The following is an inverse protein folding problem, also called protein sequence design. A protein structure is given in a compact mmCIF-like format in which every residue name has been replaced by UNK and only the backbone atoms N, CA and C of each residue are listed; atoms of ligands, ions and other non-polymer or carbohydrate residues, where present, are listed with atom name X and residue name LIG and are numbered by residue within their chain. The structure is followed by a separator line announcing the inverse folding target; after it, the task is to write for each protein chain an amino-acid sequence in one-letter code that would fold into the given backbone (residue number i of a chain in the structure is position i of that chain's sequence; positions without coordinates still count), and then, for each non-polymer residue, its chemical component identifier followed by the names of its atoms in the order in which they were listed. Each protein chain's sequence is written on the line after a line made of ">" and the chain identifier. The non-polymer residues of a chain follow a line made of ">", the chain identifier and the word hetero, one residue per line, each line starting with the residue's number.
data_IF_754512634536
#
_entry.id   IF_754512634536
#
_cell.length_a   1.000
_cell.length_b   1.000
_cell.length_c   1.000
_cell.angle_alpha   90.00
_cell.angle_beta   90.00
_cell.angle_gamma   90.00
#
_symmetry.space_group_name_H-M   'P 1'
#
loop_
_entity.id
_entity.type
_entity.pdbx_description
1 polymer ?
#
# COMPACT_ATOMS: atom_id res chain seq x y z
N UNK A 1 -8.33 35.07 5.92
CA UNK A 1 -8.22 33.84 6.46
C UNK A 1 -8.33 32.70 6.14
N UNK A 2 -9.72 32.57 6.08
CA UNK A 2 -10.09 31.18 5.17
C UNK A 2 -9.32 30.72 4.14
N UNK A 3 -9.73 31.92 3.36
CA UNK A 3 -8.18 31.06 1.69
C UNK A 3 -6.99 30.76 1.85
N UNK A 4 -6.36 31.30 2.89
CA UNK A 4 -5.03 30.84 2.76
C UNK A 4 -4.38 29.57 3.41
N UNK A 5 -5.24 29.21 4.55
CA UNK A 5 -5.28 28.08 5.13
C UNK A 5 -5.65 26.93 4.20
N UNK A 6 -6.58 27.45 3.11
CA UNK A 6 -7.09 25.75 2.34
C UNK A 6 -6.34 25.98 1.24
N UNK A 7 -5.43 27.17 0.82
CA UNK A 7 -4.41 26.81 -0.14
C UNK A 7 -3.34 25.94 0.23
N UNK A 8 -2.83 26.57 1.93
CA UNK A 8 -1.82 25.45 2.42
C UNK A 8 -2.07 23.80 2.86
N UNK A 9 -3.87 23.54 3.11
CA UNK A 9 -4.18 22.27 3.10
C UNK A 9 -4.30 21.86 1.90
N UNK A 10 -4.33 22.29 0.19
CA UNK A 10 -4.19 21.61 -0.96
C UNK A 10 -2.48 21.43 -1.31
N UNK A 11 -1.65 22.51 -0.86
CA UNK A 11 -0.15 22.10 -1.25
C UNK A 11 -0.08 21.35 -0.28
N UNK A 12 0.17 21.45 0.91
CA UNK A 12 0.68 19.74 1.76
C UNK A 12 -0.36 18.17 1.12
N UNK A 13 -1.57 18.26 0.91
CA UNK A 13 -2.05 17.23 0.54
C UNK A 13 -1.45 16.95 -1.23
N UNK A 14 -1.01 18.15 -2.10
CA UNK A 14 -0.60 17.40 -2.95
C UNK A 14 0.73 16.60 -2.55
N UNK A 15 1.65 17.57 -2.12
CA UNK A 15 2.98 17.11 -1.75
C UNK A 15 3.14 16.08 -1.17
N UNK A 16 2.10 15.47 -0.18
CA UNK A 16 2.03 14.32 0.03
C UNK A 16 1.54 12.90 -0.83
N UNK A 17 0.99 13.60 -2.03
CA UNK A 17 0.61 12.39 -3.36
C UNK A 17 1.34 12.39 -3.78
N UNK A 18 2.43 13.45 -3.71
CA UNK A 18 4.06 13.53 -4.72
C UNK A 18 4.94 12.89 -4.09
N UNK A 19 4.86 12.41 -3.19
CA UNK A 19 5.73 11.78 -1.92
C UNK A 19 5.57 10.25 -2.24
N UNK A 20 6.70 9.95 -2.96
CA UNK A 20 7.52 8.54 -3.64
C UNK A 20 7.98 8.28 -2.32
N UNK A 21 7.59 7.46 -1.20
CA UNK A 21 8.57 7.51 0.36
C UNK A 21 9.48 6.58 -0.33
N UNK A 22 10.73 6.83 0.13
CA UNK A 22 11.88 6.63 0.28
C UNK A 22 11.83 5.17 1.22
N UNK A 23 11.94 4.18 0.85
CA UNK A 23 12.17 2.84 1.48
C UNK A 23 13.38 3.61 2.65
N UNK A 24 12.61 3.02 4.27
CA UNK A 24 13.71 3.80 5.38
C UNK A 24 15.00 2.71 4.80
N UNK A 25 15.76 3.65 5.16
CA UNK A 25 17.77 3.16 5.28
C UNK A 25 17.87 2.65 6.88
N UNK A 26 17.71 1.29 6.62
CA UNK A 26 18.17 0.60 8.03
C UNK A 26 19.57 0.50 8.35
N UNK A 27 19.33 1.50 9.47
CA UNK A 27 20.79 1.62 10.08
C UNK A 27 21.24 0.73 10.68
N UNK A 28 22.63 0.85 10.93
CA UNK A 28 23.57 -0.16 11.30
C UNK A 28 23.04 0.21 12.93
N UNK A 29 23.06 -0.89 14.13
CA UNK A 29 23.27 -1.17 15.16
C UNK A 29 24.27 -2.37 15.43
N UNK A 30 25.73 -2.02 16.23
CA UNK A 30 26.45 -3.07 16.55
C UNK A 30 26.18 -3.93 18.00
N UNK A 31 26.50 -5.10 17.42
CA UNK A 31 26.86 -6.57 17.98
C UNK A 31 26.21 -7.06 19.52
N UNK A 32 26.02 -8.30 19.69
CA UNK A 32 25.73 -9.09 20.65
C UNK A 32 27.43 -9.64 20.60
N UNK A 33 28.01 -10.47 21.96
CA UNK A 33 28.93 -11.02 22.74
C UNK A 33 29.17 -12.66 22.08
N UNK A 34 29.89 -13.18 21.75
CA UNK A 34 30.41 -14.21 21.37
C UNK A 34 30.32 -15.54 22.16
N UNK A 35 29.93 -16.84 22.02
CA UNK A 35 30.27 -17.75 23.02
C UNK A 35 31.31 -18.66 21.80
N UNK A 36 31.96 -18.96 22.06
CA UNK A 36 32.72 -19.26 20.87
C UNK A 36 32.44 -21.42 20.95
N UNK A 37 32.09 -21.13 19.96
CA UNK A 37 32.28 -23.26 19.48
C UNK A 37 32.73 -23.12 18.15
N UNK A 38 33.58 -24.10 18.05
CA UNK A 38 34.99 -24.49 17.36
C UNK A 38 34.97 -24.08 15.50
N UNK A 39 34.98 -22.79 15.16
CA UNK A 39 35.13 -22.35 13.64
C UNK A 39 35.16 -23.29 12.75
N UNK A 40 34.18 -24.29 12.65
CA UNK A 40 34.73 -25.05 11.23
C UNK A 40 34.87 -24.49 9.80
N UNK A 41 36.02 -24.04 9.27
CA UNK A 41 36.22 -23.45 7.76
C UNK A 41 34.85 -23.65 7.09
N UNK A 42 34.21 -22.32 6.43
CA UNK A 42 33.29 -22.28 5.66
C UNK A 42 32.96 -23.10 4.57
N UNK A 43 32.79 -23.97 3.60
CA UNK A 43 33.59 -24.33 2.72
C UNK A 43 33.28 -22.81 1.58
N UNK A 44 34.64 -23.11 0.95
CA UNK A 44 34.73 -22.24 0.08
C UNK A 44 34.05 -22.58 -1.36
N UNK A 45 32.91 -22.22 -0.99
CA UNK A 45 31.64 -22.78 -2.33
C UNK A 45 31.03 -20.91 -3.09
N UNK A 46 31.39 -21.17 -4.11
CA UNK A 46 31.51 -19.89 -4.95
C UNK A 46 29.78 -19.17 -4.89
N UNK A 47 30.60 -18.04 -4.50
CA UNK A 47 28.86 -16.83 -4.63
C UNK A 47 28.10 -17.81 -5.94
N UNK A 48 26.76 -18.20 -5.66
CA UNK A 48 26.02 -18.12 -6.49
C UNK A 48 25.27 -17.86 -7.66
N UNK A 49 25.62 -17.15 -8.52
CA UNK A 49 24.71 -16.30 -9.30
C UNK A 49 23.71 -16.02 -8.83
N UNK A 50 23.27 -14.85 -8.71
CA UNK A 50 21.49 -15.03 -8.19
C UNK A 50 20.73 -15.84 -9.00
N UNK A 51 20.01 -16.64 -8.15
CA UNK A 51 18.81 -17.37 -8.92
C UNK A 51 17.98 -16.33 -9.66
N UNK A 52 17.50 -16.12 -11.27
CA UNK A 52 16.46 -15.16 -11.66
C UNK A 52 15.44 -15.44 -10.92
N UNK A 53 14.89 -14.43 -10.28
CA UNK A 53 13.70 -14.31 -9.55
C UNK A 53 12.43 -14.97 -10.49
N UNK A 54 12.33 -16.24 -10.54
CA UNK A 54 10.82 -16.53 -11.21
C UNK A 54 9.69 -15.62 -11.17
N UNK A 55 9.11 -15.32 -12.40
CA UNK A 55 7.88 -14.28 -12.27
C UNK A 55 6.37 -14.76 -12.87
N UNK A 56 5.48 -15.13 -12.85
CA UNK A 56 4.51 -15.65 -13.58
C UNK A 56 4.42 -14.83 -15.10
N UNK A 57 3.41 -15.12 -15.88
CA UNK A 57 3.06 -14.55 -16.93
C UNK A 57 2.08 -13.34 -16.67
N UNK A 58 2.92 -12.40 -17.48
CA UNK A 58 1.45 -10.68 -16.69
C UNK A 58 0.03 -11.38 -17.00
N UNK A 59 -0.99 -11.02 -15.75
CA UNK A 59 -2.49 -11.29 -16.07
C UNK A 59 -3.54 -10.04 -15.62
N UNK A 60 -4.15 -10.24 -16.73
CA UNK A 60 -4.65 -8.47 -17.07
C UNK A 60 -6.53 -9.04 -16.08
N UNK A 61 -6.73 -8.48 -14.87
CA UNK A 61 -7.97 -8.16 -14.78
C UNK A 61 -8.96 -7.42 -14.85
N UNK A 62 -10.08 -7.59 -14.52
CA UNK A 62 -11.01 -6.90 -15.15
C UNK A 62 -10.71 -5.22 -14.93
N UNK A 63 -10.90 -4.15 -15.30
CA UNK A 63 -10.23 -2.84 -15.64
C UNK A 63 -11.43 -2.46 -14.14
N UNK A 64 -10.55 -1.23 -13.21
CA UNK A 64 -11.05 -0.73 -12.11
C UNK A 64 -11.99 0.16 -12.76
N UNK A 65 -13.53 0.20 -12.29
CA UNK A 65 -14.25 1.43 -12.38
C UNK A 65 -13.85 2.98 -11.32
N UNK A 66 -13.47 3.64 -11.68
CA UNK A 66 -12.92 4.81 -11.22
C UNK A 66 -15.18 5.72 -10.52
N UNK A 67 -14.88 5.91 -9.64
CA UNK A 67 -16.17 6.48 -8.99
C UNK A 67 -15.79 8.24 -8.50
N UNK A 68 -16.69 8.99 -8.64
CA UNK A 68 -16.80 10.24 -8.50
C UNK A 68 -15.93 10.67 -7.73
N UNK A 69 -15.64 10.07 -7.15
CA UNK A 69 -14.49 10.51 -5.53
C UNK A 69 -13.27 10.57 -5.96
N UNK A 70 -12.11 11.55 -4.85
CA UNK A 70 -10.90 11.69 -5.52
C UNK A 70 -10.50 11.76 -7.19
N UNK A 71 -9.52 12.47 -7.26
CA UNK A 71 -8.88 12.76 -8.92
C UNK A 71 -8.50 11.47 -8.93
N UNK A 72 -8.40 11.77 -10.40
CA UNK A 72 -7.98 10.29 -11.49
C UNK A 72 -6.48 10.19 -10.95
N UNK A 73 -5.84 11.48 -10.85
CA UNK A 73 -3.83 10.80 -10.08
C UNK A 73 -4.30 10.15 -8.73
N UNK A 74 -5.24 10.76 -8.23
CA UNK A 74 -5.21 9.69 -6.79
C UNK A 74 -5.50 8.21 -6.87
N UNK A 75 -6.47 8.17 -7.56
CA UNK A 75 -7.30 6.92 -7.92
C UNK A 75 -6.29 5.74 -8.68
N UNK A 76 -5.24 6.16 -9.49
CA UNK A 76 -4.32 5.96 -10.67
C UNK A 76 -2.70 5.13 -9.22
N UNK A 77 -2.81 6.40 -8.55
CA UNK A 77 -1.85 5.89 -7.42
C UNK A 77 -1.99 5.19 -6.43
N UNK A 78 -3.02 4.92 -5.81
CA UNK A 78 -3.75 4.06 -5.18
C UNK A 78 -3.64 2.96 -6.04
N UNK A 79 -4.32 2.22 -7.09
CA UNK A 79 -4.58 1.03 -7.90
C UNK A 79 -2.90 1.01 -8.09
N UNK A 80 -1.60 1.38 -8.73
CA UNK A 80 -0.60 1.38 -8.74
C UNK A 80 -0.22 0.66 -7.63
N UNK A 81 -0.54 1.27 -6.23
CA UNK A 81 0.39 0.75 -4.79
C UNK A 81 -0.48 -0.54 -4.46
N UNK A 82 -2.28 -0.86 -5.30
CA UNK A 82 -2.28 -2.21 -4.88
C UNK A 82 -1.33 -3.15 -5.91
N UNK A 83 -1.37 -2.82 -7.06
CA UNK A 83 -0.47 -3.59 -8.04
C UNK A 83 0.67 -3.78 -7.84
N UNK A 84 1.85 -3.01 -7.31
CA UNK A 84 3.38 -3.28 -6.47
C UNK A 84 3.26 -4.05 -5.58
N UNK A 85 2.04 -3.72 -4.54
CA UNK A 85 2.12 -4.93 -3.38
C UNK A 85 1.70 -6.20 -3.62
N UNK A 86 1.20 -6.38 -5.05
CA UNK A 86 0.14 -8.06 -5.46
C UNK A 86 1.90 -8.25 -5.60
N UNK A 87 2.59 -7.45 -6.93
CA UNK A 87 3.53 -7.98 -8.13
C UNK A 87 4.72 -8.50 -6.62
N UNK A 88 4.88 -7.68 -5.59
CA UNK A 88 5.98 -7.78 -4.58
C UNK A 88 5.72 -9.12 -4.20
N UNK A 89 4.69 -9.58 -3.67
CA UNK A 89 4.50 -10.95 -3.38
C UNK A 89 4.87 -12.16 -3.95
N UNK A 90 5.03 -13.25 -2.79
CA UNK A 90 5.43 -14.80 -3.74
C UNK A 90 4.05 -15.47 -3.79
N UNK A 91 3.74 -16.34 -5.04
CA UNK A 91 2.89 -17.03 -5.00
C UNK A 91 1.98 -17.27 -3.92
N UNK A 92 3.23 -18.38 -3.09
CA UNK A 92 2.94 -18.83 -1.71
C UNK A 92 2.18 -17.91 -1.20
N UNK A 93 3.17 -17.04 -0.61
CA UNK A 93 2.48 -15.60 0.31
C UNK A 93 1.27 -15.03 -0.21
N UNK A 94 0.70 -15.24 -1.26
CA UNK A 94 -0.75 -14.74 -1.78
C UNK A 94 -1.24 -15.53 -1.50
N UNK A 95 -1.34 -16.76 -1.76
CA UNK A 95 -2.41 -17.93 -1.29
C UNK A 95 -2.77 -18.12 0.15
N UNK A 96 -1.79 -18.19 0.96
CA UNK A 96 -1.61 -18.41 2.09
C UNK A 96 -2.55 -17.65 3.28
N UNK A 97 -1.82 -15.88 2.37
CA UNK A 97 -3.07 -14.86 2.78
C UNK A 97 -4.15 -14.70 2.40
N UNK A 98 -4.92 -15.00 1.09
CA UNK A 98 -5.85 -15.25 0.73
C UNK A 98 -6.60 -16.70 1.66
N UNK A 99 -6.40 -17.57 1.91
CA UNK A 99 -7.09 -18.81 2.60
C UNK A 99 -7.47 -18.25 4.04
N UNK A 100 -6.01 -17.14 4.88
CA UNK A 100 -6.05 -16.57 6.15
C UNK A 100 -7.69 -15.71 5.47
N UNK A 101 -7.57 -14.85 5.07
CA UNK A 101 -8.76 -13.82 4.61
C UNK A 101 -9.73 -15.54 4.59
N UNK A 102 -9.98 -15.96 4.03
CA UNK A 102 -11.40 -16.76 3.40
C UNK A 102 -11.56 -17.54 5.04
N UNK A 103 -11.09 -17.88 5.79
CA UNK A 103 -11.02 -18.46 7.14
C UNK A 103 -11.52 -17.04 8.16
N UNK A 104 -10.61 -16.22 8.38
CA UNK A 104 -11.32 -14.84 9.20
C UNK A 104 -11.49 -13.73 8.98
N UNK A 105 -11.43 -13.69 7.68
CA UNK A 105 -12.10 -12.13 6.75
C UNK A 105 -10.86 -10.99 7.52
N UNK A 106 -11.19 -10.05 8.25
CA UNK A 106 -10.81 -9.07 9.36
C UNK A 106 -10.59 -9.00 10.43
N UNK A 107 -10.98 -10.21 11.06
CA UNK A 107 -10.98 -10.72 12.57
C UNK A 107 -9.47 -10.71 13.37
N UNK A 108 -9.57 -9.51 14.17
CA UNK A 108 -8.36 -9.64 14.88
C UNK A 108 -7.22 -8.20 14.29
N UNK A 109 -7.81 -7.72 13.27
CA UNK A 109 -7.18 -6.45 12.72
C UNK A 109 -7.99 -4.96 12.72
N UNK A 110 -6.49 -4.26 12.55
CA UNK A 110 -7.18 -2.19 12.84
C UNK A 110 -6.62 -2.37 14.10
N UNK A 111 -5.78 -2.93 14.86
CA UNK A 111 -4.83 -1.76 15.73
C UNK A 111 -3.28 -1.49 14.84
N UNK A 112 -3.02 -2.15 14.03
CA UNK A 112 -2.23 -1.41 13.01
C UNK A 112 -2.71 -0.34 12.27
N UNK A 113 -4.13 -0.52 11.83
CA UNK A 113 -4.61 0.80 11.47
C UNK A 113 -4.69 1.74 12.40
N UNK A 114 -5.14 1.72 13.50
CA UNK A 114 -5.03 2.69 14.28
C UNK A 114 -3.85 3.66 14.82
N UNK A 115 -2.85 2.37 14.78
CA UNK A 115 -1.42 3.13 15.19
C UNK A 115 -0.87 4.40 14.35
N UNK A 116 -0.80 3.29 12.85
CA UNK A 116 -0.27 3.96 11.67
C UNK A 116 -1.10 5.44 11.62
N UNK A 117 -2.69 4.96 11.50
CA UNK A 117 -3.52 6.85 11.57
C UNK A 117 -2.84 7.73 12.89
N UNK A 118 -2.58 7.19 13.82
CA UNK A 118 -2.32 8.11 15.23
C UNK A 118 -0.89 8.91 14.60
N UNK A 119 0.04 8.16 14.52
CA UNK A 119 1.59 8.42 13.70
C UNK A 119 1.45 9.60 12.56
N UNK A 120 0.48 9.27 11.74
CA UNK A 120 0.39 10.12 10.32
C UNK A 120 -0.22 11.01 10.80
N UNK A 121 -1.76 11.23 11.87
CA UNK A 121 -1.68 12.63 12.18
C UNK A 121 -0.43 13.03 13.23
N UNK A 122 0.34 13.00 13.57
CA UNK A 122 1.40 14.00 14.15
C UNK A 122 2.43 13.97 13.29
N UNK A 123 2.50 13.57 12.33
CA UNK A 123 3.12 13.93 11.23
C UNK A 123 2.70 14.63 10.60
N UNK A 124 1.63 15.03 10.33
CA UNK A 124 0.49 15.71 9.27
C UNK A 124 0.69 17.36 10.39
N UNK A 125 0.71 17.19 11.73
CA UNK A 125 0.35 18.31 12.81
C UNK A 125 1.55 19.23 12.39
N UNK A 126 2.93 18.28 12.70
CA UNK A 126 4.27 18.38 12.06
C UNK A 126 4.88 19.52 10.97
N UNK A 127 3.64 18.97 9.87
CA UNK A 127 3.95 19.78 8.63
C UNK A 127 3.44 20.60 9.03
N UNK A 128 2.28 21.07 8.87
CA UNK A 128 1.24 22.35 8.90
C UNK A 128 1.77 23.16 9.89
N UNK A 129 2.19 22.71 11.22
CA UNK A 129 2.74 24.25 12.02
C UNK A 129 4.42 24.36 11.57
N UNK A 130 5.15 24.02 10.80
CA UNK A 130 6.45 24.18 9.75
C UNK A 130 5.66 25.24 8.68
N UNK A 131 4.41 24.96 8.07
CA UNK A 131 4.13 25.48 6.87
C UNK A 131 3.67 27.06 7.42
N UNK A 132 3.31 26.75 8.47
CA UNK A 132 1.93 27.79 9.02
C UNK A 132 3.22 29.20 9.63
N UNK A 133 4.29 28.10 9.99
CA UNK A 133 5.53 29.07 11.04
C UNK A 133 6.60 29.67 9.66
N UNK A 134 6.38 29.25 8.51
CA UNK A 134 7.64 29.68 7.44
C UNK A 134 6.79 29.83 6.45
N UNK A 135 5.44 30.25 6.25
CA UNK A 135 4.11 31.44 5.52
C UNK A 135 4.35 32.65 6.68
N UNK A 136 4.57 32.96 7.80
CA UNK A 136 4.32 33.59 8.59
C UNK A 136 3.03 34.18 8.67
N UNK A 137 2.28 33.02 8.74
CA UNK A 137 0.81 33.19 9.17
C UNK A 137 0.52 33.10 10.49
N UNK A 138 0.67 32.13 10.81
CA UNK A 138 0.56 31.91 12.28
C UNK A 138 1.99 31.53 13.32
N UNK A 139 1.74 32.10 14.31
CA UNK A 139 2.87 31.82 15.20
C UNK A 139 2.13 31.04 16.61
N UNK A 140 3.63 30.43 18.02
CA UNK A 140 3.39 29.90 18.61
C UNK A 140 1.99 28.92 18.66
N UNK A 141 1.27 28.72 19.86
CA UNK A 141 0.05 28.28 20.35
C UNK A 141 -0.89 28.47 19.18
N UNK A 142 -0.92 29.46 18.29
CA UNK A 142 -2.33 29.46 17.25
C UNK A 142 -1.60 28.38 16.11
N UNK A 143 -0.27 28.45 15.67
CA UNK A 143 -0.38 27.84 14.69
C UNK A 143 -0.18 26.04 15.16
N UNK A 144 -0.54 25.80 16.61
CA UNK A 144 -0.32 24.64 16.84
C UNK A 144 -1.68 24.09 16.64
N UNK A 145 -2.56 25.03 17.15
CA UNK A 145 -3.55 25.18 17.17
C UNK A 145 -4.35 24.85 15.82
N UNK A 146 -3.91 25.26 14.77
CA UNK A 146 -4.39 25.40 13.83
C UNK A 146 -3.68 23.96 12.65
N UNK A 147 -2.82 24.32 12.68
CA UNK A 147 -2.47 22.58 12.37
C UNK A 147 -2.90 21.43 12.97
N UNK A 148 -3.21 21.31 14.23
CA UNK A 148 -4.08 20.77 14.75
C UNK A 148 -5.52 20.27 13.92
N UNK A 149 -6.29 21.65 13.89
CA UNK A 149 -7.34 21.78 12.89
C UNK A 149 -7.20 21.05 11.54
N UNK A 150 -6.04 21.93 10.69
CA UNK A 150 -5.75 21.20 9.18
C UNK A 150 -5.70 19.75 9.52
N UNK A 151 -4.81 19.30 10.02
CA UNK A 151 -4.88 17.39 10.09
C UNK A 151 -5.62 16.56 10.63
N UNK A 152 -6.58 17.43 11.44
CA UNK A 152 -7.60 16.97 11.88
C UNK A 152 -8.80 16.91 10.47
N UNK A 153 -8.83 17.75 9.78
CA UNK A 153 -9.98 17.49 8.62
C UNK A 153 -9.67 16.60 7.71
N UNK A 154 -7.90 16.60 6.76
CA UNK A 154 -7.29 15.43 6.25
C UNK A 154 -7.55 14.19 6.64
N UNK A 155 -7.30 13.91 7.94
CA UNK A 155 -7.22 12.41 8.68
C UNK A 155 -8.97 11.83 9.05
N UNK A 156 -10.33 13.01 8.36
CA UNK A 156 -11.76 12.16 8.32
C UNK A 156 -11.29 12.15 6.52
N UNK A 157 -10.88 12.79 5.84
CA UNK A 157 -11.08 12.05 4.73
C UNK A 157 -9.93 11.00 3.82
N UNK A 158 -8.83 10.80 4.72
CA UNK A 158 -7.87 10.03 4.44
C UNK A 158 -7.93 9.09 5.04
N UNK A 159 -8.07 7.77 4.73
CA UNK A 159 -7.73 6.15 4.96
C UNK A 159 -5.98 5.88 5.32
N UNK A 160 -5.97 4.91 5.68
CA UNK A 160 -4.46 3.91 5.97
C UNK A 160 -4.86 3.15 5.01
N UNK A 161 -4.08 2.95 3.65
CA UNK A 161 -4.06 2.21 2.67
C UNK A 161 -3.15 1.05 3.02
N UNK A 162 -3.90 -0.44 2.56
CA UNK A 162 -3.18 -1.76 2.39
C UNK A 162 -2.52 -2.15 1.10
N UNK A 163 -1.73 -2.01 0.53
CA UNK A 163 -0.95 -2.10 -0.38
C UNK A 163 -0.34 -3.60 -0.46
N UNK A 164 -0.66 -4.37 -1.07
CA UNK A 164 -1.91 -5.01 -1.01
C UNK A 164 -3.40 -4.77 0.03
N UNK A 165 -4.57 -4.55 -1.04
CA UNK A 165 -5.80 -4.83 0.37
C UNK A 165 -5.89 -6.38 0.74
N UNK A 166 -6.20 -6.46 1.89
CA UNK A 166 -6.58 -8.03 2.79
C UNK A 166 -7.20 -8.60 1.84
N UNK A 167 -8.17 -8.21 1.43
CA UNK A 167 -9.41 -9.05 0.07
C UNK A 167 -8.25 -9.62 -0.92
N UNK A 168 -7.25 -8.95 -1.57
CA UNK A 168 -6.61 -9.66 -2.71
C UNK A 168 -5.30 -9.92 -2.23
N UNK A 169 -5.29 -10.72 -1.03
CA UNK A 169 -3.91 -11.36 -0.14
C UNK A 169 -3.20 -10.11 0.79
N UNK A 170 -3.11 -9.09 1.18
CA UNK A 170 -2.78 -8.11 1.87
C UNK A 170 -2.73 -8.40 2.94
N UNK A 171 -1.48 -8.20 3.92
CA UNK A 171 -1.68 -8.29 5.44
C UNK A 171 -2.10 -7.14 6.32
N UNK A 172 -2.45 -7.05 7.35
CA UNK A 172 -2.60 -5.84 8.64
C UNK A 172 -1.61 -4.97 8.24
N UNK A 173 -0.99 -4.25 7.66
CA UNK A 173 0.23 -3.18 7.30
C UNK A 173 -0.91 -1.94 6.93
N UNK A 174 -0.01 -1.09 7.32
CA UNK A 174 0.05 0.06 6.57
C UNK A 174 1.00 0.70 5.82
N UNK A 175 0.62 1.04 4.83
CA UNK A 175 2.43 1.11 3.75
C UNK A 175 2.22 2.74 4.28
N UNK A 176 0.93 3.73 3.66
CA UNK A 176 0.37 5.02 3.54
C UNK A 176 -0.78 5.56 4.02
N UNK A 177 -1.15 6.59 3.66
CA UNK A 177 -2.36 7.02 3.36
C UNK A 177 -2.53 7.75 2.10
N UNK A 178 -3.98 7.56 2.08
CA UNK A 178 -4.55 8.19 0.72
C UNK A 178 -6.40 8.61 1.12
N UNK A 179 -6.99 9.10 -0.37
CA UNK A 179 -8.10 9.44 -0.24
C UNK A 179 -9.27 7.56 0.10
N UNK A 180 -9.71 8.35 1.33
CA UNK A 180 -10.91 7.04 1.75
C UNK A 180 -12.25 6.58 0.56
N UNK A 181 -12.60 7.26 0.12
CA UNK A 181 -13.52 7.27 -1.27
C UNK A 181 -12.81 6.36 -2.50
N UNK A 182 -11.84 6.80 -2.51
CA UNK A 182 -11.20 5.88 -3.41
C UNK A 182 -10.63 4.69 -3.08
N UNK A 183 -10.63 4.44 -2.11
CA UNK A 183 -9.89 3.46 -0.85
C UNK A 183 -11.11 2.27 -1.27
N UNK A 184 -11.96 3.11 -0.58
CA UNK A 184 -13.61 1.96 -0.45
C UNK A 184 -13.95 1.37 -2.08
N UNK A 185 -13.88 2.42 -2.95
CA UNK A 185 -14.22 2.10 -4.41
C UNK A 185 -13.13 0.78 -4.72
N UNK A 186 -12.16 0.89 -5.21
CA UNK A 186 -11.31 0.10 -5.11
C UNK A 186 -11.08 -1.05 -4.28
N UNK A 187 -11.47 -1.06 -3.07
CA UNK A 187 -11.53 -2.21 -2.57
C UNK A 187 -13.19 -3.15 -2.49
N UNK A 188 -14.18 -2.26 -3.20
CA UNK A 188 -15.44 -2.89 -3.22
C UNK A 188 -15.47 -3.60 -4.89
N UNK A 189 -14.70 -3.37 -5.58
CA UNK A 189 -14.35 -3.70 -6.61
C UNK A 189 -13.51 -5.24 -7.29
N UNK A 190 -12.98 -5.96 -5.79
CA UNK A 190 -12.26 -6.96 -5.73
C UNK A 190 -13.32 -8.20 -5.83
N UNK A 191 -14.17 -8.38 -5.15
CA UNK A 191 -14.88 -9.39 -5.28
C UNK A 191 -16.15 -9.22 -6.55
N UNK A 192 -16.22 -8.14 -6.81
CA UNK A 192 -17.10 -8.27 -7.96
C UNK A 192 -16.74 -9.07 -9.91
N UNK A 193 -17.25 -9.44 -9.97
CA UNK A 193 -17.19 -9.82 -11.92
C UNK A 193 -16.96 -8.10 -12.10
N UNK A 194 -16.15 -7.76 -13.18
CA UNK A 194 -16.03 -6.67 -13.71
C UNK A 194 -16.21 -6.82 -15.31
N UNK A 195 -15.52 -5.65 -16.11
CA UNK A 195 -15.06 -5.48 -17.61
C UNK A 195 -14.05 -6.16 -17.82
N UNK A 196 -13.69 -6.86 -19.16
CA UNK A 196 -12.33 -6.98 -19.87
C UNK A 196 -11.88 -5.66 -20.61
N UNK A 197 -10.91 -5.93 -21.31
CA UNK A 197 -10.42 -4.12 -21.90
C UNK A 197 -11.60 -4.40 -23.17
N UNK A 198 -12.48 -5.45 -23.95
CA UNK A 198 -13.34 -5.89 -24.38
C UNK A 198 -14.66 -5.36 -24.45
N UNK A 199 -14.90 -4.82 -23.34
CA UNK A 199 -15.98 -4.28 -22.70
C UNK A 199 -16.77 -5.62 -22.91
N UNK A 200 -16.21 -6.74 -22.89
CA UNK A 200 -17.18 -7.97 -21.81
C UNK A 200 -17.09 -8.34 -20.18
N UNK A 201 -18.23 -9.02 -19.95
CA UNK A 201 -18.31 -8.89 -18.54
C UNK A 201 -17.39 -10.44 -18.02
N UNK A 202 -16.44 -10.34 -17.10
CA UNK A 202 -15.58 -11.12 -16.55
C UNK A 202 -16.79 -12.66 -15.92
N UNK A 203 -16.35 -13.57 -16.06
CA UNK A 203 -16.99 -14.88 -15.29
C UNK A 203 -16.58 -14.85 -14.24
N UNK A 204 -15.69 -14.65 -13.83
CA UNK A 204 -14.56 -14.55 -12.51
C UNK A 204 -14.81 -13.38 -11.88
N UNK A 205 -14.42 -13.30 -11.20
CA UNK A 205 -14.10 -11.75 -9.55
C UNK A 205 -12.50 -11.09 -9.79
N UNK A 206 -12.10 -10.18 -9.39
CA UNK A 206 -10.64 -10.30 -10.09
C UNK A 206 -10.02 -11.07 -9.10
N UNK A 207 -10.19 -11.28 -7.99
CA UNK A 207 -9.56 -12.10 -6.59
C UNK A 207 -9.94 -13.61 -7.20
N UNK A 208 -10.71 -13.88 -7.64
CA UNK A 208 -10.97 -15.59 -8.02
C UNK A 208 -9.64 -15.74 -9.32
N UNK A 209 -9.97 -15.08 -10.64
CA UNK A 209 -8.73 -15.36 -11.81
C UNK A 209 -7.64 -15.15 -10.96
N UNK A 210 -7.10 -14.04 -10.10
CA UNK A 210 -5.60 -14.37 -9.40
C UNK A 210 -5.31 -15.64 -8.33
N UNK A 211 -7.05 -15.82 -8.04
CA UNK A 211 -6.35 -17.20 -7.06
C UNK A 211 -6.08 -18.58 -8.05
N UNK A 212 -6.62 -18.50 -9.29
CA UNK A 212 -6.89 -19.80 -10.42
C UNK A 212 -5.10 -19.24 -10.76
N UNK A 213 -4.87 -18.54 -11.48
CA UNK A 213 -3.63 -18.19 -12.07
C UNK A 213 -2.33 -18.20 -10.75
N UNK A 214 -2.14 -17.79 -9.89
CA UNK A 214 -1.12 -17.93 -8.21
C UNK A 214 -1.47 -19.51 -8.70
N UNK A 215 -2.67 -20.27 -7.98
CA UNK A 215 -2.12 -21.78 -8.07
C UNK A 215 -1.82 -22.47 -9.33
N UNK A 216 -1.85 -22.28 -10.37
CA UNK A 216 -1.27 -22.53 -11.55
C UNK A 216 0.62 -22.42 -11.86
N UNK A 217 0.37 -21.13 -11.10
CA UNK A 217 2.08 -20.62 -11.83
C UNK A 217 2.54 -21.32 -9.84
N UNK A 218 2.10 -21.63 -9.18
CA UNK A 218 2.20 -22.75 -7.72
C UNK A 218 3.31 -23.89 -8.36
N UNK A 219 2.31 -24.53 -9.21
CA UNK A 219 2.88 -25.86 -9.68
C UNK A 219 3.50 -25.78 -10.41
N UNK A 220 3.48 -24.62 -11.55
CA UNK A 220 4.84 -25.01 -12.65
C UNK A 220 5.74 -24.10 -12.75
N UNK A 221 5.85 -23.30 -11.28
CA UNK A 221 7.32 -22.10 -11.35
C UNK A 221 7.64 -22.42 -9.40
N UNK A 222 7.12 -23.27 -8.66
CA UNK A 222 7.13 -22.96 -7.51
C UNK A 222 6.46 -21.94 -6.97
N UNK A 223 6.65 -22.43 -4.85
CA UNK A 223 6.22 -21.43 -3.86
C UNK A 223 6.88 -19.81 -4.02
N UNK A 224 7.85 -20.09 -4.44
CA UNK A 224 8.68 -18.55 -4.27
C UNK A 224 8.70 -17.41 -5.47
N UNK A 225 8.30 -18.13 -6.58
CA UNK A 225 7.47 -16.94 -7.84
C UNK A 225 6.69 -15.93 -7.20
N UNK A 226 7.36 -15.00 -8.06
CA UNK A 226 6.48 -13.67 -7.86
C UNK A 226 5.43 -13.39 -8.64
N UNK A 227 4.13 -12.98 -8.59
CA UNK A 227 2.96 -12.25 -8.82
C UNK A 227 3.21 -11.39 -10.11
N UNK A 228 2.35 -11.30 -10.85
CA UNK A 228 2.54 -10.08 -12.38
C UNK A 228 1.17 -10.35 -12.59
N UNK A 229 0.50 -9.20 -11.54
CA UNK A 229 -1.11 -8.62 -11.82
C UNK A 229 -0.87 -7.42 -12.47
N UNK A 230 -1.55 -6.53 -13.57
CA UNK A 230 -2.07 -6.03 -14.72
C UNK A 230 -3.64 -5.76 -13.40
N UNK A 231 -3.39 -4.17 -12.93
CA UNK A 231 -4.77 -3.66 -12.58
C UNK A 231 -4.35 -2.24 -13.26
N UNK A 232 -5.50 -2.05 -14.01
CA UNK A 232 -6.00 -0.67 -14.61
C UNK A 232 -7.16 -0.05 -14.45
N UNK A 233 -7.60 1.02 -14.75
CA UNK A 233 -8.80 1.72 -15.04
C UNK A 233 -9.76 1.71 -16.23
N UNK A 234 -10.93 1.30 -15.93
CA UNK A 234 -11.43 1.33 -16.92
C UNK A 234 -11.48 2.49 -18.21
N UNK A 235 -11.43 2.38 -19.54
CA UNK A 235 -11.00 3.42 -20.37
C UNK A 235 -12.38 4.34 -20.69
#
# INVERSE_FOLDING_TARGET
>A
MQQAAQEIGQRVNKALDEYQGQPPIRGVTDKPTKAKADELEPPKGNELPGAAIKRMPQHKVACFKKNDKGTAQEYDRQLEGQMEGLNNMSVKQYLENRDAFKKIGRKGTGKAQKEARKKFKEKLIAQYEEALLNSGESFGDEAIKQAKQLANKDMKTLHALHNPDMVAGGVDEVVELGDAGVNQSIGAQWNNNGIDDSGMKTTLSRVEIMDVEAKKALSTLGPDAKLNMNLHRCK
#
